data_IF_136430917666
#
_entry.id   IF_136430917666
#
_cell.length_a   1.000
_cell.length_b   1.000
_cell.length_c   1.000
_cell.angle_alpha   90.00
_cell.angle_beta   90.00
_cell.angle_gamma   90.00
#
_symmetry.space_group_name_H-M   'P 1'
#
loop_
_entity.id
_entity.type
_entity.pdbx_description
1 polymer ?
#
# COMPACT_ATOMS: atom_id res chain seq x y z
N UNK A 1 -0.32 8.49 13.96
CA UNK A 1 0.56 7.96 13.19
C UNK A 1 0.19 6.64 12.37
N UNK A 2 0.34 6.70 11.35
CA UNK A 2 -0.02 5.02 10.61
C UNK A 2 0.70 4.30 9.74
N UNK A 3 0.83 2.86 10.25
CA UNK A 3 1.99 2.23 9.93
C UNK A 3 1.42 0.86 9.22
N UNK A 4 1.49 0.26 8.20
CA UNK A 4 1.50 -1.10 7.97
C UNK A 4 3.20 -1.87 7.31
N UNK A 5 2.68 -2.69 7.28
CA UNK A 5 4.04 -3.49 7.54
C UNK A 5 3.40 -4.98 6.34
N UNK A 6 4.36 -4.97 5.79
CA UNK A 6 4.67 -6.49 4.93
C UNK A 6 3.25 -6.98 4.70
N UNK A 7 2.46 -6.20 4.05
CA UNK A 7 0.62 -6.02 4.06
C UNK A 7 0.41 -6.75 2.62
N UNK A 8 0.08 -8.29 2.22
CA UNK A 8 -0.49 -8.71 1.14
C UNK A 8 -1.80 -8.58 1.11
N UNK A 9 -2.00 -8.56 -0.07
CA UNK A 9 -3.68 -8.58 -0.38
C UNK A 9 -3.85 -9.10 -2.15
N UNK A 10 -5.07 -10.48 -2.03
CA UNK A 10 -5.07 -10.87 -3.04
C UNK A 10 -6.38 -10.91 -3.18
N UNK A 11 -7.05 -10.51 -4.93
CA UNK A 11 -8.15 -10.63 -5.04
C UNK A 11 -8.43 -12.06 -6.12
N UNK A 12 -8.98 -13.17 -5.75
CA UNK A 12 -9.27 -14.29 -6.45
C UNK A 12 -7.32 -14.80 -6.66
N UNK A 13 -7.10 -14.77 -8.20
CA UNK A 13 -5.59 -15.11 -8.61
C UNK A 13 -4.37 -13.96 -8.61
N UNK A 14 -5.11 -12.84 -8.38
CA UNK A 14 -4.28 -11.30 -8.24
C UNK A 14 -3.95 -11.34 -7.51
N UNK A 15 -2.30 -10.95 -7.17
CA UNK A 15 -1.72 -10.27 -5.80
C UNK A 15 -1.49 -8.95 -5.85
N UNK A 16 -2.54 -8.24 -5.88
CA UNK A 16 -2.78 -6.44 -5.79
C UNK A 16 -1.83 -5.98 -4.94
N UNK A 17 -1.70 -6.37 -3.92
CA UNK A 17 -0.65 -5.83 -2.91
C UNK A 17 0.40 -6.88 -2.61
N UNK A 18 1.49 -7.14 -2.93
CA UNK A 18 3.33 -7.66 -2.59
C UNK A 18 3.82 -7.74 -1.24
N UNK A 19 3.62 -7.24 -0.26
CA UNK A 19 4.59 -7.05 0.82
C UNK A 19 4.74 -5.56 1.12
N UNK A 20 3.56 -4.79 0.63
CA UNK A 20 3.65 -3.05 0.66
C UNK A 20 3.94 -3.08 2.49
N UNK A 21 5.27 -2.23 2.45
CA UNK A 21 5.21 -1.21 3.76
C UNK A 21 5.44 0.27 3.78
N UNK A 22 4.66 0.73 4.41
CA UNK A 22 4.20 2.15 4.65
C UNK A 22 4.38 2.86 6.05
N UNK A 23 4.58 3.89 6.09
CA UNK A 23 4.63 4.63 7.66
C UNK A 23 4.47 6.06 7.32
N UNK A 24 2.90 6.49 7.82
CA UNK A 24 2.58 7.76 7.70
C UNK A 24 2.10 8.71 8.68
N UNK A 25 3.87 9.43 8.86
CA UNK A 25 3.94 10.57 10.30
C UNK A 25 2.50 11.39 10.65
N UNK A 26 2.03 12.00 11.96
CA UNK A 26 0.89 12.50 12.37
C UNK A 26 1.90 13.79 11.53
N UNK A 27 0.61 14.46 10.71
CA UNK A 27 0.83 16.13 10.54
C UNK A 27 1.36 16.27 8.70
N UNK A 28 1.55 14.86 8.52
CA UNK A 28 2.00 14.56 6.81
C UNK A 28 0.91 14.33 5.73
N UNK A 29 1.19 14.61 4.39
CA UNK A 29 0.17 14.73 3.15
C UNK A 29 0.79 13.27 2.74
N UNK A 30 0.39 12.31 2.29
CA UNK A 30 1.07 11.30 1.13
C UNK A 30 0.40 10.79 -0.50
N UNK A 31 0.55 11.20 -1.50
CA UNK A 31 -0.19 11.05 -2.44
C UNK A 31 0.75 10.03 -3.12
N UNK A 32 -0.54 8.73 -3.36
CA UNK A 32 -0.62 7.90 -4.13
C UNK A 32 -0.11 7.62 -5.55
N UNK A 33 0.67 7.32 -6.96
CA UNK A 33 0.58 7.29 -7.78
C UNK A 33 0.97 6.26 -8.41
N UNK A 34 0.37 5.89 -9.10
CA UNK A 34 0.34 4.65 -10.31
C UNK A 34 -0.34 4.37 -11.34
N UNK A 35 0.30 3.61 -12.60
CA UNK A 35 -0.84 2.95 -13.07
C UNK A 35 -1.93 1.98 -12.65
N UNK A 36 -2.84 2.28 -13.53
CA UNK A 36 -4.11 1.26 -13.42
C UNK A 36 -3.58 -0.39 -12.86
N UNK A 37 -3.92 -0.96 -12.04
CA UNK A 37 -3.41 -2.04 -11.39
C UNK A 37 -2.18 -2.44 -10.28
N UNK A 38 -1.26 -1.00 -10.67
CA UNK A 38 0.17 -0.96 -9.78
C UNK A 38 0.18 -1.19 -8.38
N UNK A 39 -1.43 -1.40 -7.43
CA UNK A 39 -1.04 -1.60 -5.77
C UNK A 39 -2.60 -2.44 -6.14
#
# INVERSE_FOLDING_TARGET
>A
MIKVKDIVKTFDEFRALDGLSLEVPEGSIYGLVGPNGSG
#
